data_IF_776131928210
#
_entry.id   IF_776131928210
#
_cell.length_a   1.000
_cell.length_b   1.000
_cell.length_c   1.000
_cell.angle_alpha   90.00
_cell.angle_beta   90.00
_cell.angle_gamma   90.00
#
_symmetry.space_group_name_H-M   'P 1'
#
loop_
_entity.id
_entity.type
_entity.pdbx_description
1 polymer ?
#
# COMPACT_ATOMS: atom_id res chain seq x y z
N UNK A 1 16.73 3.87 8.25
CA UNK A 1 16.75 5.27 7.49
C UNK A 1 17.93 5.58 6.77
N UNK A 2 18.22 4.59 5.56
CA UNK A 2 18.65 4.49 4.61
C UNK A 2 18.72 4.52 3.15
N UNK A 3 18.90 4.52 2.39
CA UNK A 3 18.15 4.95 0.57
C UNK A 3 17.87 6.11 -0.09
N UNK A 4 18.20 5.98 -1.30
CA UNK A 4 17.80 6.98 -2.59
C UNK A 4 16.67 7.91 -2.34
N UNK A 5 15.12 7.61 -1.45
CA UNK A 5 14.46 7.77 -1.14
C UNK A 5 13.92 8.38 0.30
N UNK A 6 14.84 8.33 1.03
CA UNK A 6 14.55 9.27 2.62
C UNK A 6 14.61 10.16 2.03
N UNK A 7 13.67 10.69 2.98
CA UNK A 7 13.23 12.12 3.66
C UNK A 7 12.28 12.63 2.51
N UNK A 8 11.54 11.79 1.81
CA UNK A 8 10.50 12.08 0.60
C UNK A 8 9.25 11.98 1.53
N UNK A 9 8.35 12.60 1.05
CA UNK A 9 7.42 12.50 1.55
C UNK A 9 5.89 11.95 0.45
N UNK A 10 6.07 10.84 1.27
CA UNK A 10 5.02 9.89 0.20
C UNK A 10 3.23 9.92 1.01
N UNK A 11 2.25 9.54 -0.18
CA UNK A 11 1.25 9.20 0.70
C UNK A 11 1.12 7.44 0.21
N UNK A 12 0.45 6.39 0.67
CA UNK A 12 0.46 5.08 1.01
C UNK A 12 -0.80 4.61 0.47
N UNK A 13 -1.22 3.98 -0.87
CA UNK A 13 -2.21 3.49 -0.54
C UNK A 13 -2.57 2.29 0.17
N UNK A 14 -3.42 2.31 0.94
CA UNK A 14 -3.69 0.80 1.79
C UNK A 14 -4.35 -0.26 1.82
N UNK A 15 -4.70 -0.28 0.43
CA UNK A 15 -5.10 -1.71 -0.61
C UNK A 15 -4.23 -2.47 -1.43
N UNK A 16 -3.78 -3.54 -1.00
CA UNK A 16 -2.34 -4.28 -1.40
C UNK A 16 -3.34 -5.68 -1.70
N UNK A 17 -3.59 -5.22 -3.30
CA UNK A 17 -4.53 -6.56 -3.83
C UNK A 17 -3.15 -7.61 -4.02
N UNK A 18 -4.05 -8.99 -4.00
CA UNK A 18 -3.26 -9.76 -4.14
C UNK A 18 -2.76 -10.26 -5.09
N UNK A 19 -3.40 -9.96 -6.60
CA UNK A 19 -2.36 -9.86 -7.77
C UNK A 19 -2.96 -11.28 -8.93
N UNK A 20 -3.56 -12.27 -8.24
CA UNK A 20 -3.53 -13.17 -8.69
C UNK A 20 -5.40 -14.46 -8.79
N UNK A 21 -6.14 -13.20 -8.23
CA UNK A 21 -7.43 -13.41 -8.45
C UNK A 21 -7.98 -13.15 -9.79
N UNK A 22 -9.59 -13.76 -9.89
CA UNK A 22 -9.58 -13.56 -11.45
C UNK A 22 -9.80 -11.71 -11.49
N UNK A 23 -10.44 -11.09 -10.65
CA UNK A 23 -10.65 -9.21 -10.54
C UNK A 23 -9.50 -8.43 -10.92
N UNK A 24 -8.09 -9.41 -10.57
CA UNK A 24 -7.06 -8.54 -10.53
C UNK A 24 -6.45 -9.12 -11.89
N UNK A 25 -6.88 -9.94 -12.29
CA UNK A 25 -6.29 -11.13 -13.70
C UNK A 25 -7.16 -9.81 -14.76
N UNK A 26 -8.19 -9.59 -14.29
CA UNK A 26 -9.29 -8.62 -15.03
C UNK A 26 -8.96 -7.13 -15.01
N UNK A 27 -8.19 -6.92 -14.56
CA UNK A 27 -7.46 -5.36 -13.94
C UNK A 27 -8.35 -4.71 -13.17
N UNK A 28 -9.13 -5.26 -12.41
CA UNK A 28 -10.16 -4.79 -11.33
C UNK A 28 -9.33 -5.31 -9.77
N UNK A 29 -8.19 -4.55 -9.46
CA UNK A 29 -8.28 -4.62 -8.50
C UNK A 29 -8.55 -4.07 -6.90
N UNK A 30 -9.94 -3.29 -7.06
CA UNK A 30 -10.36 -2.47 -5.78
C UNK A 30 -11.55 -4.22 -5.61
N UNK A 31 -11.85 -5.24 -6.70
CA UNK A 31 -12.39 -5.66 -6.27
C UNK A 31 -11.69 -7.20 -5.64
N UNK A 32 -10.81 -6.97 -5.34
CA UNK A 32 -9.79 -8.18 -4.75
C UNK A 32 -10.34 -9.50 -3.97
N UNK A 33 -10.48 -10.33 -3.96
CA UNK A 33 -11.35 -11.61 -3.45
C UNK A 33 -10.45 -11.37 -2.10
N UNK A 34 -9.30 -11.37 -1.91
CA UNK A 34 -8.12 -11.08 -1.00
C UNK A 34 -7.20 -10.27 -0.82
N UNK A 35 -8.29 -8.65 -0.79
CA UNK A 35 -7.54 -8.17 -0.06
C UNK A 35 -7.15 -7.85 1.00
N UNK A 36 -5.78 -7.24 0.99
CA UNK A 36 -5.16 -6.85 2.47
C UNK A 36 -5.33 -5.31 2.61
N UNK A 37 -5.85 -4.91 3.31
CA UNK A 37 -5.47 -3.86 3.70
C UNK A 37 -5.57 -2.94 5.11
N UNK A 38 -4.37 -1.82 5.06
CA UNK A 38 -3.69 -1.39 6.05
C UNK A 38 -5.10 -1.26 7.90
N UNK A 39 -5.02 -1.68 8.95
CA UNK A 39 -5.70 -1.40 9.82
C UNK A 39 -6.73 -2.23 9.46
N UNK A 40 -7.37 -3.43 8.76
CA UNK A 40 -8.10 -4.20 8.86
C UNK A 40 -8.08 -5.10 9.28
N UNK A 41 -8.74 -5.74 10.53
CA UNK A 41 -8.81 -7.05 11.07
C UNK A 41 -7.20 -7.54 11.31
N UNK A 42 -6.75 -8.43 10.66
CA UNK A 42 -5.03 -8.93 11.21
C UNK A 42 -3.71 -7.94 10.47
N UNK A 43 -4.15 -6.95 10.00
CA UNK A 43 -2.98 -6.17 8.96
C UNK A 43 -2.74 -5.01 9.89
N UNK A 44 -1.57 -4.32 10.06
CA UNK A 44 -1.79 -3.68 11.07
C UNK A 44 -1.53 -1.86 10.02
N UNK A 45 -1.88 -1.25 10.67
CA UNK A 45 -2.00 0.06 10.63
C UNK A 45 -1.83 1.41 10.42
N UNK A 46 -1.77 2.73 9.92
CA UNK A 46 -0.77 3.43 9.90
C UNK A 46 -0.78 4.63 11.43
N UNK A 47 -1.81 3.89 12.62
CA UNK A 47 -1.64 4.47 14.24
C UNK A 47 -0.45 4.00 14.79
N UNK A 48 0.89 4.15 14.56
CA UNK A 48 1.87 3.73 14.46
C UNK A 48 2.91 4.65 14.25
N UNK A 49 4.52 5.13 14.81
CA UNK A 49 5.20 5.50 13.95
C UNK A 49 6.03 5.60 12.87
N UNK A 50 6.14 4.03 12.45
CA UNK A 50 6.30 3.66 11.22
C UNK A 50 5.82 2.30 10.91
N UNK A 51 5.75 1.94 9.57
CA UNK A 51 5.04 1.18 8.73
C UNK A 51 5.66 0.60 7.87
N UNK A 52 5.54 -0.72 7.81
CA UNK A 52 6.32 -1.55 6.44
C UNK A 52 5.03 -1.83 5.53
N UNK A 53 5.46 -1.40 3.94
CA UNK A 53 4.32 -1.44 3.39
C UNK A 53 4.74 -1.69 1.90
N UNK A 54 4.31 -2.39 1.12
CA UNK A 54 5.15 -2.37 -0.60
C UNK A 54 4.84 -1.27 -0.92
N UNK A 55 6.31 -1.13 -1.61
CA UNK A 55 6.63 0.00 -2.27
C UNK A 55 5.92 0.28 -3.60
N UNK A 56 5.46 -0.23 -4.05
CA UNK A 56 4.15 -0.49 -5.38
C UNK A 56 3.16 0.32 -5.18
N UNK A 57 2.64 0.41 -3.56
CA UNK A 57 1.94 1.01 -3.33
C UNK A 57 2.15 2.66 -2.61
N UNK A 58 3.18 2.76 -2.72
CA UNK A 58 3.94 4.47 -2.05
C UNK A 58 3.82 5.36 -3.34
N UNK A 59 3.52 6.00 -2.92
CA UNK A 59 3.42 7.55 -4.12
C UNK A 59 4.28 8.41 -3.64
N UNK A 60 4.84 8.96 -4.39
CA UNK A 60 5.11 10.39 -4.04
C UNK A 60 4.60 11.78 -3.68
N UNK A 61 4.53 12.38 -2.51
CA UNK A 61 3.89 13.62 -2.38
C UNK A 61 4.53 14.94 -3.13
N UNK A 62 3.58 15.65 -4.07
CA UNK A 62 4.28 17.17 -4.69
C UNK A 62 5.05 17.57 -3.02
N UNK A 63 6.29 18.66 -3.48
CA UNK A 63 6.66 18.91 -2.21
C UNK A 63 5.92 20.45 -2.09
N UNK A 64 4.87 20.47 -3.09
CA UNK A 64 4.17 21.93 -2.85
C UNK A 64 2.75 21.63 -3.82
#
# INVERSE_FOLDING_TARGET
ESGNQQGQHVAVDPADACRQCRYCEEGNPNLCDNMRFAGHGVVDGALREKLCWPQALVYPLPDE
#
